data_IF_971461229036
#
_entry.id   IF_971461229036
#
_cell.length_a   1.000
_cell.length_b   1.000
_cell.length_c   1.000
_cell.angle_alpha   90.00
_cell.angle_beta   90.00
_cell.angle_gamma   90.00
#
_symmetry.space_group_name_H-M   'P 1'
#
loop_
_entity.id
_entity.type
_entity.pdbx_description
1 polymer ?
#
# COMPACT_ATOMS: atom_id res chain seq x y z
N UNK A 1 -19.02 21.07 14.49
CA UNK A 1 -17.94 20.79 14.03
C UNK A 1 -17.73 20.34 12.36
N UNK A 2 -16.95 20.73 12.03
CA UNK A 2 -16.45 20.73 10.31
C UNK A 2 -16.52 18.88 10.18
N UNK A 3 -17.15 18.31 9.32
CA UNK A 3 -16.97 17.05 9.36
C UNK A 3 -15.61 17.06 8.52
N UNK A 4 -15.06 15.67 8.41
CA UNK A 4 -13.96 15.08 7.59
C UNK A 4 -14.49 14.46 6.51
N UNK A 5 -13.43 15.45 5.38
CA UNK A 5 -13.71 14.75 4.13
C UNK A 5 -13.58 13.46 4.12
N UNK A 6 -14.07 12.82 2.77
CA UNK A 6 -13.96 11.52 2.59
C UNK A 6 -12.35 11.22 2.44
N UNK A 7 -11.30 11.65 2.15
CA UNK A 7 -10.05 11.39 2.27
C UNK A 7 -9.38 11.18 3.49
N UNK A 8 -10.04 12.22 4.31
CA UNK A 8 -9.52 12.31 6.04
C UNK A 8 -10.21 10.81 6.47
N UNK A 9 -11.58 10.22 5.95
CA UNK A 9 -12.29 9.59 6.75
C UNK A 9 -11.49 7.74 6.43
N UNK A 10 -10.98 7.84 5.04
CA UNK A 10 -10.27 6.78 4.24
C UNK A 10 -9.29 7.05 4.74
N UNK A 11 -7.93 7.58 5.33
CA UNK A 11 -7.11 7.47 6.11
C UNK A 11 -7.15 7.13 7.75
N UNK A 12 -8.37 7.37 7.92
CA UNK A 12 -8.45 7.37 9.49
C UNK A 12 -8.89 5.22 9.45
N UNK A 13 -9.99 5.11 8.14
CA UNK A 13 -10.29 4.11 8.53
C UNK A 13 -9.08 3.18 8.22
N UNK A 14 -7.93 3.28 7.42
CA UNK A 14 -6.69 2.81 6.98
C UNK A 14 -6.39 1.99 8.49
N UNK A 15 -5.99 3.43 9.09
CA UNK A 15 -4.90 3.10 10.39
C UNK A 15 -5.66 2.65 11.14
N UNK A 16 -6.87 2.40 11.29
CA UNK A 16 -7.68 2.03 12.51
C UNK A 16 -7.94 0.08 11.98
N UNK A 17 -7.72 0.17 10.42
CA UNK A 17 -7.84 -0.95 10.62
C UNK A 17 -6.38 -2.24 10.43
N UNK A 18 -5.38 -1.22 10.09
CA UNK A 18 -3.96 -1.78 10.64
C UNK A 18 -3.83 -1.70 12.25
N UNK A 19 -4.56 -1.17 12.90
CA UNK A 19 -4.57 -1.37 14.38
C UNK A 19 -5.55 -2.60 14.68
N UNK A 20 -6.67 -2.74 13.54
CA UNK A 20 -8.23 -3.91 14.33
C UNK A 20 -6.68 -5.19 13.60
N UNK A 21 -5.71 -5.48 12.92
CA UNK A 21 -5.15 -6.40 12.57
C UNK A 21 -3.55 -6.50 13.58
N UNK A 22 -3.48 -5.35 14.32
CA UNK A 22 -1.77 -5.27 15.39
C UNK A 22 -1.08 -5.12 14.31
N UNK A 23 -0.81 -4.68 13.42
CA UNK A 23 -0.02 -3.65 12.65
C UNK A 23 0.19 -2.55 12.38
N UNK A 24 -0.67 -2.02 13.02
CA UNK A 24 0.01 -0.40 13.41
C UNK A 24 0.84 0.26 14.34
N UNK A 25 2.00 0.39 13.80
CA UNK A 25 3.70 0.70 14.12
C UNK A 25 3.85 2.21 15.18
N UNK A 26 4.05 2.55 15.95
CA UNK A 26 4.63 3.61 16.54
C UNK A 26 5.58 3.91 15.66
N UNK A 27 6.24 5.98 15.54
CA UNK A 27 7.40 6.05 14.76
C UNK A 27 8.63 5.56 14.84
N UNK A 28 8.71 4.53 16.13
CA UNK A 28 9.97 3.90 16.57
C UNK A 28 9.94 2.17 16.51
N UNK A 29 9.10 1.85 15.77
CA UNK A 29 9.21 0.53 14.84
C UNK A 29 8.13 -0.48 16.48
N UNK A 30 7.36 0.22 17.73
CA UNK A 30 6.72 -0.68 18.02
C UNK A 30 5.46 -0.81 18.00
N UNK A 31 5.14 -1.55 17.76
CA UNK A 31 3.47 -2.47 17.72
C UNK A 31 2.31 -1.37 18.50
N UNK A 32 1.40 -0.73 18.21
CA UNK A 32 0.29 -0.13 19.20
C UNK A 32 -0.30 -0.76 19.36
N UNK A 33 -0.46 -0.99 20.56
CA UNK A 33 -1.38 -1.87 21.75
C UNK A 33 -2.73 -0.90 22.29
N UNK A 34 -2.66 0.64 22.18
CA UNK A 34 -3.60 1.46 23.16
C UNK A 34 -4.54 1.75 22.16
N UNK A 35 -5.76 1.97 22.06
CA UNK A 35 -6.68 2.45 21.36
C UNK A 35 -6.62 3.44 21.18
N UNK A 36 -6.28 4.43 22.47
CA UNK A 36 -6.25 6.03 22.09
C UNK A 36 -5.54 6.19 21.69
N UNK A 37 -3.83 5.57 21.76
CA UNK A 37 -2.70 5.91 21.01
C UNK A 37 -3.64 5.40 19.32
N UNK A 38 -3.75 4.87 19.03
CA UNK A 38 -4.66 4.34 17.69
C UNK A 38 -5.46 5.63 17.31
N UNK A 39 -6.14 6.07 17.83
CA UNK A 39 -7.01 7.16 17.10
C UNK A 39 -5.84 8.32 17.24
N UNK A 40 -5.42 8.76 18.15
CA UNK A 40 -4.37 9.94 17.54
C UNK A 40 -3.73 9.89 16.65
N UNK A 41 -2.70 8.68 16.14
CA UNK A 41 -1.95 8.71 15.41
C UNK A 41 -3.21 8.54 14.13
N UNK A 42 -4.42 7.95 13.79
CA UNK A 42 -5.46 8.40 12.74
C UNK A 42 -5.85 9.80 12.66
N UNK A 43 -6.07 10.29 13.59
CA UNK A 43 -6.44 11.66 13.57
C UNK A 43 -5.49 12.62 13.09
N UNK A 44 -3.87 12.21 13.91
CA UNK A 44 -2.91 13.23 13.64
C UNK A 44 -2.53 12.65 11.02
N UNK A 45 -2.74 11.61 10.82
CA UNK A 45 -2.42 11.44 9.73
C UNK A 45 -3.17 11.63 9.02
N UNK A 46 -4.51 11.94 8.77
CA UNK A 46 -5.56 12.32 8.49
C UNK A 46 -5.88 13.93 8.74
N UNK A 47 -4.81 14.54 9.18
CA UNK A 47 -4.85 16.03 9.27
C UNK A 47 -6.41 16.55 10.12
N UNK A 48 -6.70 15.59 11.07
CA UNK A 48 -7.93 16.00 11.49
C UNK A 48 -7.98 15.78 13.10
N UNK A 49 -6.79 16.60 14.12
CA UNK A 49 -6.21 16.71 15.28
C UNK A 49 -6.45 18.33 15.11
N UNK A 50 -7.36 17.97 16.21
CA UNK A 50 -7.67 19.40 17.39
C UNK A 50 -6.15 20.30 17.86
N UNK A 51 -5.05 19.31 18.21
CA UNK A 51 -4.28 20.02 18.60
C UNK A 51 -3.71 20.41 17.98
N UNK A 52 -3.95 20.52 16.40
CA UNK A 52 -2.83 20.92 14.99
C UNK A 52 -3.20 22.25 14.82
N UNK A 53 -2.43 22.88 14.13
CA UNK A 53 -2.88 24.48 13.33
C UNK A 53 -3.72 23.48 11.93
N UNK A 54 -4.49 24.04 10.85
CA UNK A 54 -5.38 24.13 9.87
C UNK A 54 -3.75 23.68 9.02
N UNK A 55 -3.33 24.25 9.04
CA UNK A 55 -1.67 24.56 8.15
C UNK A 55 -1.22 22.82 8.04
N UNK A 56 -0.84 22.66 9.75
CA UNK A 56 0.04 21.51 9.81
C UNK A 56 -0.60 20.12 9.59
N UNK A 57 -1.99 20.43 10.14
CA UNK A 57 -3.12 19.55 9.36
C UNK A 57 -3.24 18.85 7.95
N UNK A 58 -2.85 19.94 6.95
CA UNK A 58 -2.85 19.65 5.77
C UNK A 58 -1.38 19.57 5.11
N UNK A 59 -0.62 19.54 6.05
CA UNK A 59 0.45 19.26 5.44
C UNK A 59 0.78 17.61 6.14
N UNK A 60 0.25 17.32 7.56
CA UNK A 60 0.27 16.26 7.75
C UNK A 60 -0.74 14.98 6.77
N UNK A 61 -2.04 15.21 6.48
CA UNK A 61 -2.90 14.63 5.20
C UNK A 61 -1.97 14.65 4.18
N UNK A 62 -1.51 15.73 3.09
CA UNK A 62 -0.72 15.51 1.76
C UNK A 62 0.31 14.52 2.06
N UNK A 63 1.45 15.05 3.33
CA UNK A 63 2.28 13.97 3.20
C UNK A 63 2.30 12.47 3.18
N UNK A 64 0.72 11.88 4.33
CA UNK A 64 0.05 10.85 4.33
C UNK A 64 -0.35 10.40 2.72
N UNK A 65 -0.90 10.92 2.81
CA UNK A 65 -1.60 10.45 0.87
C UNK A 65 -0.46 10.34 -0.23
N UNK A 66 0.86 11.44 0.39
CA UNK A 66 2.28 10.84 -0.65
C UNK A 66 2.66 9.65 -0.67
N UNK A 67 2.87 9.24 1.05
CA UNK A 67 3.45 8.04 1.26
C UNK A 67 2.18 6.82 0.80
N UNK A 68 0.77 6.82 1.14
CA UNK A 68 0.03 6.06 0.30
C UNK A 68 -0.06 5.67 -1.24
N UNK A 69 0.40 6.67 -1.41
CA UNK A 69 0.20 6.61 -3.05
C UNK A 69 1.55 5.58 -3.93
N UNK A 70 2.47 6.39 -2.93
CA UNK A 70 3.91 5.24 -2.90
C UNK A 70 3.92 4.16 -2.64
N UNK A 71 3.42 3.83 -1.48
CA UNK A 71 3.12 2.56 -1.30
C UNK A 71 2.04 1.85 -2.21
N UNK A 72 1.00 2.11 -2.80
CA UNK A 72 0.15 1.83 -3.45
C UNK A 72 1.26 1.19 -5.06
N UNK A 73 2.25 2.23 -5.25
CA UNK A 73 2.90 1.87 -6.78
C UNK A 73 3.87 1.11 -5.96
N UNK A 74 4.38 1.02 -5.47
CA UNK A 74 5.47 -0.33 -5.16
C UNK A 74 4.71 -1.73 -4.97
N UNK A 75 3.97 -1.78 -3.65
CA UNK A 75 2.35 -2.63 -4.18
C UNK A 75 1.86 -3.03 -5.73
N UNK A 76 1.75 -1.87 -6.22
CA UNK A 76 1.30 -1.99 -7.46
C UNK A 76 2.44 -2.82 -8.94
N UNK A 77 3.87 -2.99 -8.05
CA UNK A 77 4.75 -3.58 -8.59
C UNK A 77 5.25 -5.06 -8.39
N UNK A 78 4.24 -4.86 -7.08
CA UNK A 78 4.69 -6.67 -6.58
C UNK A 78 3.05 -7.60 -6.68
N UNK A 79 2.11 -6.51 -7.09
CA UNK A 79 0.71 -7.25 -7.27
C UNK A 79 0.81 -7.94 -8.45
N UNK A 80 0.28 -9.24 -8.47
CA UNK A 80 -0.08 -10.16 -9.75
C UNK A 80 -0.84 -10.00 -10.41
N UNK A 81 -1.13 -8.68 -10.83
CA UNK A 81 -2.25 -8.39 -12.19
C UNK A 81 -1.92 -8.46 -13.09
N UNK A 82 0.01 -8.59 -13.47
CA UNK A 82 0.31 -9.17 -14.67
C UNK A 82 0.52 -10.51 -14.51
N UNK A 83 -0.20 -11.03 -15.11
CA UNK A 83 -0.38 -12.60 -16.10
C UNK A 83 0.42 -13.41 -14.47
N UNK A 84 -0.42 -14.83 -14.01
CA UNK A 84 -0.22 -15.33 -13.47
C UNK A 84 1.32 -16.75 -13.92
N UNK A 85 2.19 -17.21 -13.43
CA UNK A 85 3.21 -18.01 -14.12
C UNK A 85 2.54 -19.00 -15.03
N UNK A 86 1.48 -19.29 -14.63
CA UNK A 86 0.24 -20.06 -16.06
C UNK A 86 0.35 -19.64 -17.24
N UNK A 87 -0.36 -18.26 -17.29
CA UNK A 87 -0.29 -17.03 -18.43
C UNK A 87 0.83 -17.08 -18.56
N UNK A 88 1.67 -16.68 -18.17
CA UNK A 88 3.10 -16.40 -18.81
C UNK A 88 3.65 -18.23 -19.47
N UNK A 89 3.56 -18.91 -18.57
CA UNK A 89 4.25 -20.61 -19.40
C UNK A 89 3.21 -20.83 -20.58
N UNK A 90 1.70 -20.79 -20.60
CA UNK A 90 0.87 -21.13 -21.26
C UNK A 90 0.97 -20.28 -23.15
N UNK A 91 1.82 -18.95 -22.72
CA UNK A 91 2.19 -17.51 -23.92
C UNK A 91 3.38 -18.42 -24.28
N UNK A 92 4.74 -18.76 -22.98
CA UNK A 92 6.00 -18.56 -23.55
C UNK A 92 5.87 -20.45 -24.43
N UNK A 93 4.71 -21.12 -23.97
CA UNK A 93 4.74 -22.10 -25.02
C UNK A 93 4.01 -22.20 -26.24
N UNK A 94 3.05 -21.36 -26.02
CA UNK A 94 2.30 -20.76 -27.95
C UNK A 94 3.86 -19.96 -28.73
N UNK A 95 4.69 -19.40 -28.13
CA UNK A 95 5.46 -18.96 -28.90
C UNK A 95 7.34 -19.83 -28.47
N UNK A 96 7.06 -21.25 -28.50
CA UNK A 96 8.10 -22.31 -28.70
C UNK A 96 9.59 -21.77 -27.21
N UNK A 97 9.23 -21.29 -26.48
CA UNK A 97 10.49 -20.52 -25.57
C UNK A 97 10.83 -21.61 -25.13
N UNK A 98 12.69 -21.95 -25.51
CA UNK A 98 13.36 -23.50 -24.77
C UNK A 98 13.67 -22.93 -23.66
N UNK A 99 13.35 -24.22 -22.92
CA UNK A 99 13.75 -23.88 -21.37
C UNK A 99 12.43 -23.51 -20.46
N UNK A 100 11.57 -23.16 -21.00
CA UNK A 100 9.99 -22.48 -20.10
C UNK A 100 9.80 -23.40 -19.08
N UNK A 101 9.94 -24.78 -19.07
CA UNK A 101 9.12 -25.58 -17.93
C UNK A 101 10.43 -25.29 -16.88
N UNK A 102 11.60 -24.87 -16.76
CA UNK A 102 12.52 -24.56 -15.93
C UNK A 102 12.79 -22.81 -15.39
N UNK A 103 11.75 -22.46 -16.34
CA UNK A 103 12.02 -20.48 -15.83
C UNK A 103 11.33 -20.34 -14.95
N UNK A 104 11.73 -19.58 -14.13
CA UNK A 104 10.89 -18.27 -12.81
C UNK A 104 9.94 -18.03 -13.31
N UNK A 105 8.78 -17.09 -12.44
CA UNK A 105 7.87 -16.30 -13.02
C UNK A 105 8.59 -15.53 -13.69
N UNK A 106 9.25 -14.79 -13.27
CA UNK A 106 10.09 -13.50 -13.86
C UNK A 106 11.05 -14.03 -15.18
N UNK A 107 11.64 -15.11 -15.03
CA UNK A 107 12.51 -15.86 -16.42
C UNK A 107 11.43 -16.04 -17.54
N UNK A 108 10.15 -16.08 -17.19
CA UNK A 108 9.67 -16.40 -18.52
C UNK A 108 8.32 -14.88 -18.62
N UNK A 109 8.53 -13.39 -18.09
CA UNK A 109 7.98 -12.51 -18.06
C UNK A 109 9.26 -11.78 -19.43
N UNK A 110 10.74 -12.79 -18.50
CA UNK A 110 11.70 -11.57 -19.22
C UNK A 110 12.21 -12.26 -20.66
N UNK A 111 12.15 -13.76 -20.88
CA UNK A 111 12.06 -14.23 -21.87
C UNK A 111 10.75 -14.25 -23.41
N UNK A 112 9.54 -13.55 -22.68
CA UNK A 112 8.79 -13.43 -23.56
C UNK A 112 8.73 -11.97 -24.08
N UNK A 113 9.54 -10.86 -23.27
CA UNK A 113 9.54 -9.48 -24.05
C UNK A 113 10.79 -9.58 -25.04
N UNK A 114 11.36 -10.87 -25.05
CA UNK A 114 13.07 -10.45 -25.59
C UNK A 114 12.85 -12.15 -27.11
N UNK A 115 11.54 -12.73 -27.25
CA UNK A 115 10.89 -13.60 -28.29
C UNK A 115 10.56 -12.86 -28.80
#
# INVERSE_FOLDING_TARGET
MAQQSREQKETVERVMHEFKHGDLETGQGRKVKDSKQAIAIALREAGASRNASKQKNREALKRTKRRERSDAAEAGEGSDEGESRAALYAEARRRNIPGRSKMSKDDLKQALHRS
#
